data_IF_879343870447
#
_entry.id   IF_879343870447
#
_cell.length_a   1.000
_cell.length_b   1.000
_cell.length_c   1.000
_cell.angle_alpha   90.00
_cell.angle_beta   90.00
_cell.angle_gamma   90.00
#
_symmetry.space_group_name_H-M   'P 1'
#
loop_
_entity.id
_entity.type
_entity.pdbx_description
1 polymer ?
#
# COMPACT_ATOMS: atom_id res chain seq x y z
N UNK A 1 -31.51 12.20 -40.29
CA UNK A 1 -30.59 12.03 -39.35
C UNK A 1 -30.73 10.48 -38.30
N UNK A 2 -30.01 9.26 -38.47
CA UNK A 2 -29.86 8.44 -38.02
C UNK A 2 -28.01 8.26 -37.92
N UNK A 3 -27.56 8.55 -36.73
CA UNK A 3 -26.41 8.41 -36.34
C UNK A 3 -26.39 7.05 -35.44
N UNK A 4 -26.08 6.22 -36.15
CA UNK A 4 -25.69 4.54 -35.80
C UNK A 4 -24.35 4.41 -34.61
N UNK A 5 -24.66 4.68 -33.84
CA UNK A 5 -23.53 4.53 -32.63
C UNK A 5 -22.65 3.02 -32.86
N UNK A 6 -21.26 3.08 -33.29
CA UNK A 6 -20.66 1.70 -33.08
C UNK A 6 -20.48 1.11 -31.72
N UNK A 7 -21.05 0.58 -31.81
CA UNK A 7 -20.27 -1.02 -30.69
C UNK A 7 -19.45 -1.36 -30.07
N UNK A 8 -19.25 -0.61 -29.05
CA UNK A 8 -18.05 -0.65 -27.94
C UNK A 8 -17.92 -2.25 -27.95
N UNK A 9 -16.38 -1.81 -28.52
CA UNK A 9 -15.41 -3.36 -27.95
C UNK A 9 -15.45 -3.98 -26.15
N UNK A 10 -16.43 -4.96 -26.15
CA UNK A 10 -16.62 -5.98 -24.71
C UNK A 10 -14.75 -6.30 -24.84
N UNK A 11 -14.13 -5.45 -23.85
CA UNK A 11 -12.65 -6.49 -23.48
C UNK A 11 -13.33 -7.74 -22.78
N UNK A 12 -13.11 -9.08 -23.37
CA UNK A 12 -13.18 -9.91 -22.69
C UNK A 12 -11.86 -10.08 -21.75
N UNK A 13 -12.36 -10.44 -20.44
CA UNK A 13 -11.10 -10.40 -19.31
C UNK A 13 -10.89 -11.93 -19.74
N UNK A 14 -9.41 -11.61 -20.23
CA UNK A 14 -8.30 -12.56 -20.62
C UNK A 14 -7.64 -13.48 -19.68
N UNK A 15 -9.01 -14.82 -19.86
CA UNK A 15 -8.62 -16.03 -18.78
C UNK A 15 -7.08 -16.34 -19.41
N UNK A 16 -6.29 -16.29 -18.21
CA UNK A 16 -4.81 -17.14 -18.66
C UNK A 16 -4.64 -18.16 -18.97
N UNK A 17 -4.22 -19.14 -20.02
CA UNK A 17 -4.02 -20.52 -20.44
C UNK A 17 -3.18 -20.94 -19.12
N UNK A 18 -3.44 -21.72 -18.61
CA UNK A 18 -2.69 -22.81 -17.78
C UNK A 18 -1.04 -23.27 -18.13
N UNK A 19 -1.31 -23.49 -19.49
CA UNK A 19 0.17 -23.81 -20.27
C UNK A 19 0.78 -22.91 -20.32
N UNK A 20 0.58 -21.39 -20.28
CA UNK A 20 1.95 -20.33 -20.38
C UNK A 20 2.60 -20.06 -18.86
N UNK A 21 2.04 -21.17 -18.05
CA UNK A 21 3.36 -20.96 -16.76
C UNK A 21 4.16 -22.34 -16.69
N UNK A 22 5.83 -21.43 -16.44
CA UNK A 22 6.87 -22.40 -16.40
C UNK A 22 7.51 -22.41 -14.90
N UNK A 23 8.04 -23.34 -14.56
CA UNK A 23 8.86 -23.45 -13.41
C UNK A 23 10.05 -22.29 -13.70
N UNK A 24 10.26 -21.52 -12.36
CA UNK A 24 11.36 -20.56 -12.30
C UNK A 24 12.68 -21.85 -11.91
N UNK A 25 13.55 -21.41 -12.33
CA UNK A 25 14.92 -22.10 -12.02
C UNK A 25 15.89 -21.85 -11.02
N UNK A 26 15.25 -20.42 -10.21
CA UNK A 26 16.13 -19.72 -9.04
C UNK A 26 15.00 -20.32 -7.63
N UNK A 27 14.44 -21.25 -6.90
CA UNK A 27 14.00 -21.36 -5.97
C UNK A 27 12.44 -22.04 -5.88
N UNK A 28 12.11 -22.70 -7.69
CA UNK A 28 11.18 -23.73 -8.18
C UNK A 28 9.71 -22.76 -8.12
N UNK A 29 9.35 -21.61 -8.03
CA UNK A 29 8.00 -21.03 -8.30
C UNK A 29 7.65 -21.30 -9.59
N UNK A 30 6.74 -20.55 -9.82
CA UNK A 30 5.40 -20.59 -11.50
C UNK A 30 5.61 -19.00 -12.08
N UNK A 31 5.85 -19.39 -12.91
CA UNK A 31 5.88 -17.98 -13.88
C UNK A 31 4.88 -18.46 -15.18
N UNK A 32 4.40 -16.72 -15.43
CA UNK A 32 4.03 -16.86 -16.77
C UNK A 32 5.05 -16.23 -17.96
N UNK A 33 5.03 -16.95 -18.94
CA UNK A 33 6.37 -16.92 -19.69
C UNK A 33 6.32 -15.40 -20.37
N UNK A 34 5.53 -14.28 -20.16
CA UNK A 34 5.85 -13.19 -20.74
C UNK A 34 5.64 -12.07 -19.45
N UNK A 35 6.39 -12.86 -18.34
CA UNK A 35 7.11 -11.79 -17.11
C UNK A 35 8.23 -11.59 -17.43
N UNK A 36 8.92 -10.62 -17.23
CA UNK A 36 10.49 -10.14 -17.14
C UNK A 36 11.00 -10.57 -16.25
N UNK A 37 11.67 -11.44 -15.63
CA UNK A 37 12.44 -11.48 -14.22
C UNK A 37 13.72 -11.80 -14.36
N UNK A 38 14.74 -10.93 -13.43
CA UNK A 38 16.20 -10.72 -13.46
C UNK A 38 16.50 -11.91 -13.39
N UNK A 39 17.39 -12.85 -14.28
CA UNK A 39 18.04 -14.17 -13.41
C UNK A 39 17.89 -14.47 -12.15
N UNK A 40 18.66 -13.58 -11.57
CA UNK A 40 19.29 -13.59 -9.75
C UNK A 40 17.98 -13.28 -9.18
N UNK A 41 16.70 -13.35 -9.22
CA UNK A 41 15.99 -13.33 -8.71
C UNK A 41 15.29 -14.48 -8.24
N UNK A 42 14.97 -14.61 -6.81
CA UNK A 42 14.36 -15.67 -5.97
C UNK A 42 13.11 -15.84 -5.92
N UNK A 43 12.72 -17.03 -6.65
CA UNK A 43 10.96 -17.38 -6.40
C UNK A 43 11.35 -18.59 -5.90
N UNK A 44 10.51 -18.46 -4.58
CA UNK A 44 10.34 -20.16 -4.09
C UNK A 44 9.06 -20.78 -4.40
N UNK A 45 8.92 -22.01 -4.20
CA UNK A 45 8.14 -23.09 -4.51
C UNK A 45 6.56 -22.44 -3.97
N UNK A 46 5.57 -22.59 -4.55
CA UNK A 46 4.66 -22.09 -4.64
C UNK A 46 4.31 -20.98 -4.86
N UNK A 47 4.94 -19.75 -4.83
CA UNK A 47 4.94 -19.15 -5.17
C UNK A 47 4.23 -18.60 -7.07
N UNK A 48 3.77 -17.51 -7.17
CA UNK A 48 3.51 -17.14 -8.45
C UNK A 48 3.18 -15.91 -9.11
N UNK A 49 3.88 -15.98 -10.02
CA UNK A 49 4.04 -14.60 -10.62
C UNK A 49 3.52 -14.27 -12.32
N UNK A 50 2.61 -13.01 -12.82
CA UNK A 50 1.53 -13.28 -13.61
C UNK A 50 2.50 -12.82 -14.96
N UNK A 51 1.25 -12.85 -15.91
CA UNK A 51 1.70 -12.10 -17.22
C UNK A 51 1.88 -10.72 -17.34
N UNK A 52 2.96 -10.02 -17.95
CA UNK A 52 4.16 -9.07 -17.73
C UNK A 52 4.05 -8.18 -16.83
N UNK A 53 4.36 -9.19 -15.47
CA UNK A 53 4.88 -8.39 -14.35
C UNK A 53 6.98 -8.49 -14.65
N UNK A 54 6.87 -7.28 -13.82
CA UNK A 54 8.17 -7.05 -13.79
C UNK A 54 9.03 -7.55 -12.67
N UNK A 55 9.71 -7.79 -12.57
CA UNK A 55 11.01 -7.95 -11.24
C UNK A 55 12.37 -7.98 -11.33
N UNK A 56 12.96 -7.00 -10.83
CA UNK A 56 14.58 -6.45 -10.88
C UNK A 56 15.62 -7.35 -10.21
N UNK A 57 16.82 -7.56 -10.30
CA UNK A 57 17.64 -8.27 -9.88
C UNK A 57 18.02 -8.60 -8.00
N UNK A 58 18.00 -9.56 -8.04
CA UNK A 58 17.90 -9.84 -6.43
C UNK A 58 16.86 -9.69 -5.72
N UNK A 59 15.37 -9.72 -6.75
CA UNK A 59 14.28 -9.49 -5.62
C UNK A 59 13.64 -11.19 -5.25
N UNK A 60 13.55 -11.04 -3.90
CA UNK A 60 13.09 -12.12 -3.57
C UNK A 60 11.48 -12.27 -3.46
N UNK A 61 11.07 -13.47 -4.04
CA UNK A 61 9.32 -14.02 -3.58
C UNK A 61 9.28 -14.79 -3.24
N UNK A 62 8.29 -14.82 -1.57
CA UNK A 62 8.07 -15.80 -0.60
C UNK A 62 7.35 -16.67 -1.03
N UNK A 63 7.40 -18.10 -0.78
CA UNK A 63 5.89 -19.13 -0.69
C UNK A 63 4.75 -18.71 -0.45
N UNK A 64 3.94 -19.24 -1.79
CA UNK A 64 2.59 -19.02 -1.73
C UNK A 64 2.17 -17.07 -2.05
N UNK A 65 3.10 -16.42 -2.12
CA UNK A 65 3.06 -15.02 -3.15
C UNK A 65 2.45 -15.27 -4.35
N UNK A 66 1.51 -14.44 -4.44
CA UNK A 66 1.16 -13.98 -5.65
C UNK A 66 1.57 -12.43 -6.28
N UNK A 67 2.30 -12.24 -7.22
CA UNK A 67 2.77 -11.17 -7.89
C UNK A 67 1.80 -10.74 -8.90
N UNK A 68 1.22 -10.16 -9.18
CA UNK A 68 -0.59 -9.93 -10.08
C UNK A 68 0.06 -9.60 -11.70
N UNK A 69 -0.56 -9.57 -12.77
CA UNK A 69 -0.21 -9.32 -13.74
C UNK A 69 -0.27 -7.78 -13.87
N UNK A 70 1.42 -7.55 -14.65
CA UNK A 70 1.77 -5.89 -14.87
C UNK A 70 2.40 -5.79 -13.45
N UNK A 71 2.46 -5.60 -12.63
CA UNK A 71 3.34 -6.20 -11.15
C UNK A 71 4.82 -5.31 -11.38
N UNK A 72 4.99 -4.42 -11.07
CA UNK A 72 6.37 -4.03 -11.10
C UNK A 72 7.59 -3.75 -9.41
N UNK A 73 8.15 -4.68 -9.75
CA UNK A 73 9.05 -5.25 -8.32
C UNK A 73 10.66 -4.60 -8.49
N UNK A 74 10.83 -3.23 -7.95
CA UNK A 74 12.20 -2.77 -7.92
C UNK A 74 13.14 -3.79 -7.42
N UNK A 75 14.15 -3.63 -7.99
CA UNK A 75 15.75 -4.25 -7.55
C UNK A 75 15.56 -4.28 -6.17
N UNK A 76 16.18 -5.52 -5.47
CA UNK A 76 16.28 -6.24 -4.11
C UNK A 76 15.53 -6.04 -2.95
N UNK A 77 13.79 -5.90 -3.75
CA UNK A 77 12.81 -6.08 -2.99
C UNK A 77 12.78 -7.61 -2.49
N UNK A 78 12.30 -7.32 -1.08
CA UNK A 78 11.82 -9.00 -0.44
C UNK A 78 10.68 -8.88 -0.14
N UNK A 79 9.85 -10.27 -0.45
CA UNK A 79 8.47 -10.12 -0.46
C UNK A 79 8.05 -11.17 0.31
N UNK A 80 7.62 -11.52 1.30
CA UNK A 80 6.96 -12.40 2.25
C UNK A 80 6.03 -13.18 1.89
N UNK A 81 5.66 -14.43 2.37
CA UNK A 81 4.70 -15.53 2.41
C UNK A 81 3.51 -15.03 2.27
N UNK A 82 2.96 -15.39 1.34
CA UNK A 82 1.64 -15.42 1.12
C UNK A 82 0.88 -14.07 0.71
N UNK A 83 1.75 -13.29 0.23
CA UNK A 83 1.60 -11.64 -0.12
C UNK A 83 1.00 -11.80 -1.43
N UNK A 84 -0.69 -10.66 -1.52
CA UNK A 84 -1.08 -10.93 -2.67
C UNK A 84 -1.09 -8.88 -3.27
N UNK A 85 0.06 -9.23 -4.60
CA UNK A 85 0.35 -8.15 -5.41
C UNK A 85 -0.91 -7.81 -6.33
N UNK A 86 -1.40 -6.44 -6.42
CA UNK A 86 -2.03 -6.57 -7.61
C UNK A 86 -1.88 -5.68 -8.45
N UNK A 87 -1.58 -5.04 -9.76
CA UNK A 87 -1.35 -3.65 -10.72
C UNK A 87 -0.82 -3.00 -9.38
N UNK A 88 0.35 -3.32 -8.92
CA UNK A 88 0.75 -2.48 -8.08
C UNK A 88 2.09 -1.95 -8.44
N UNK A 89 2.99 -0.86 -8.06
CA UNK A 89 4.19 -0.97 -7.87
C UNK A 89 4.94 -0.63 -6.62
N UNK A 90 5.96 -2.02 -6.76
CA UNK A 90 6.53 -2.32 -5.06
C UNK A 90 7.90 -1.70 -5.16
N UNK A 91 8.27 -0.61 -4.88
CA UNK A 91 9.57 0.10 -5.04
C UNK A 91 9.39 0.96 -6.80
N UNK A 92 9.15 1.84 -6.79
CA UNK A 92 9.54 2.40 -8.12
C UNK A 92 10.74 2.26 -8.29
N UNK A 93 11.07 2.01 -9.89
CA UNK A 93 12.99 2.10 -10.22
C UNK A 93 13.25 3.43 -10.24
N UNK A 94 12.72 4.58 -9.46
CA UNK A 94 13.40 5.38 -9.45
C UNK A 94 13.14 5.61 -7.80
N UNK A 95 14.50 5.62 -6.96
CA UNK A 95 15.09 6.17 -5.97
C UNK A 95 13.71 7.27 -5.89
N UNK A 96 13.04 7.17 -4.62
CA UNK A 96 12.23 8.18 -3.81
C UNK A 96 12.48 10.06 -3.99
N UNK A 97 11.37 10.59 -3.94
CA UNK A 97 12.03 11.86 -4.08
C UNK A 97 12.86 12.82 -3.00
N UNK A 98 14.05 11.87 -3.26
CA UNK A 98 14.96 12.84 -1.98
C UNK A 98 16.14 13.94 -3.46
N UNK A 99 16.49 14.73 -2.96
CA UNK A 99 17.60 15.62 -3.32
C UNK A 99 18.22 16.53 -2.48
N UNK A 100 19.38 16.80 -2.87
CA UNK A 100 20.45 17.72 -2.10
C UNK A 100 21.10 19.02 -2.79
N UNK A 101 21.21 20.09 -2.16
CA UNK A 101 21.79 20.88 -2.99
C UNK A 101 23.77 20.80 -3.11
N UNK A 102 24.08 20.89 -4.34
CA UNK A 102 25.24 20.16 -4.02
C UNK A 102 26.42 21.80 -4.29
N UNK A 103 27.70 21.84 -4.09
CA UNK A 103 28.47 22.89 -3.70
C UNK A 103 28.27 24.22 -4.60
N UNK A 104 28.15 23.56 -5.98
CA UNK A 104 27.46 24.57 -7.13
C UNK A 104 26.11 25.17 -6.94
N UNK A 105 24.96 24.87 -5.96
CA UNK A 105 23.32 24.79 -5.94
C UNK A 105 22.76 23.80 -6.94
N UNK A 106 22.93 22.55 -7.58
CA UNK A 106 22.56 22.16 -8.18
C UNK A 106 21.75 20.78 -7.44
N UNK A 107 20.69 20.98 -8.05
CA UNK A 107 19.88 19.34 -7.15
C UNK A 107 19.85 18.01 -7.49
N UNK A 108 21.06 17.31 -6.75
CA UNK A 108 21.75 16.36 -7.19
C UNK A 108 20.89 15.65 -6.00
N UNK A 109 20.40 13.80 -7.01
CA UNK A 109 19.33 12.86 -6.35
C UNK A 109 20.48 12.43 -5.66
N UNK A 110 19.48 12.35 -3.92
CA UNK A 110 20.08 11.65 -2.80
C UNK A 110 19.68 9.70 -3.37
N UNK A 111 21.07 9.20 -3.14
CA UNK A 111 20.88 7.64 -3.39
C UNK A 111 20.09 7.05 -2.62
N UNK A 112 19.35 6.11 -2.38
CA UNK A 112 18.25 5.31 -1.78
C UNK A 112 18.50 3.76 -2.23
N UNK A 113 19.76 3.33 -1.33
CA UNK A 113 20.29 1.94 -1.61
C UNK A 113 20.20 1.03 -0.81
N UNK A 114 19.22 1.03 0.08
CA UNK A 114 18.63 0.43 0.89
C UNK A 114 17.23 -0.37 0.22
N UNK A 115 16.45 -1.34 1.29
CA UNK A 115 15.30 -2.17 0.49
C UNK A 115 13.91 -1.83 0.77
N UNK A 116 13.22 -2.20 0.14
CA UNK A 116 11.71 -2.51 0.58
C UNK A 116 11.65 -4.09 1.10
N UNK A 117 10.94 -3.98 2.39
CA UNK A 117 10.41 -5.30 3.01
C UNK A 117 9.29 -5.28 3.10
N UNK A 118 8.70 -6.45 2.71
CA UNK A 118 7.10 -6.81 2.46
C UNK A 118 7.28 -7.99 3.33
N UNK A 119 6.29 -7.65 4.63
CA UNK A 119 6.05 -8.69 5.36
C UNK A 119 4.83 -9.97 4.74
N UNK A 120 4.39 -10.56 5.43
CA UNK A 120 3.77 -12.25 5.45
C UNK A 120 2.17 -11.88 4.95
N UNK A 121 1.14 -12.20 4.54
CA UNK A 121 0.36 -12.20 4.60
C UNK A 121 -0.22 -10.53 3.99
N UNK A 122 0.55 -9.76 3.50
CA UNK A 122 0.39 -8.70 3.42
C UNK A 122 -0.70 -8.44 1.56
N UNK A 123 -1.65 -7.43 1.85
CA UNK A 123 -2.19 -7.17 0.27
C UNK A 123 -2.13 -5.99 0.06
N UNK A 124 -1.54 -5.70 -1.33
CA UNK A 124 -1.20 -4.59 -2.19
C UNK A 124 -1.97 -4.29 -3.15
N UNK A 125 -3.12 -3.01 -3.31
CA UNK A 125 -3.80 -3.15 -3.99
C UNK A 125 -2.98 -2.30 -5.25
N UNK A 126 -4.04 -1.63 -6.15
CA UNK A 126 -3.86 -1.43 -7.70
C UNK A 126 -3.09 -0.14 -7.64
N UNK A 127 -2.34 0.27 -8.60
CA UNK A 127 -1.63 2.10 -8.07
C UNK A 127 -1.11 2.17 -7.14
N UNK A 128 -0.52 1.32 -6.01
CA UNK A 128 0.10 1.74 -5.07
C UNK A 128 1.35 1.85 -5.34
N UNK A 129 2.51 2.69 -4.54
CA UNK A 129 3.39 3.23 -4.62
C UNK A 129 4.63 2.88 -3.68
N UNK A 130 4.98 1.93 -2.85
CA UNK A 130 6.24 2.03 -2.65
C UNK A 130 7.61 2.67 -2.06
N UNK A 131 7.98 2.92 -1.70
CA UNK A 131 9.32 3.71 -1.97
C UNK A 131 10.26 3.11 -1.00
N UNK A 132 11.72 2.81 -1.42
CA UNK A 132 12.62 2.09 -0.58
C UNK A 132 13.59 2.88 0.26
N UNK A 133 14.15 2.12 0.99
CA UNK A 133 14.96 3.28 2.25
C UNK A 133 16.10 3.63 1.48
N UNK A 134 15.96 4.76 2.32
CA UNK A 134 17.58 5.69 2.14
C UNK A 134 18.52 5.35 3.29
N UNK A 135 18.55 5.52 4.59
CA UNK A 135 19.17 5.37 5.34
C UNK A 135 18.69 3.85 6.20
N UNK A 136 17.37 3.83 6.84
CA UNK A 136 16.90 2.31 6.65
C UNK A 136 15.79 1.56 5.44
N UNK A 137 15.66 0.87 5.57
CA UNK A 137 14.52 0.22 5.17
C UNK A 137 13.16 0.50 5.23
N UNK A 138 12.48 0.28 3.79
CA UNK A 138 11.15 0.57 4.37
C UNK A 138 10.48 -0.56 4.74
N UNK A 139 9.47 -1.18 5.42
CA UNK A 139 9.00 -2.05 5.84
C UNK A 139 7.52 -1.76 6.34
N UNK A 140 7.00 -3.08 5.90
CA UNK A 140 5.83 -3.49 5.78
C UNK A 140 5.25 -4.63 6.67
N UNK A 141 4.93 -4.34 7.70
CA UNK A 141 4.78 -5.60 8.72
C UNK A 141 3.37 -6.53 8.31
N UNK A 142 3.55 -7.80 9.16
CA UNK A 142 2.84 -9.26 8.06
C UNK A 142 1.17 -8.54 8.48
N UNK A 143 0.43 -8.84 7.88
CA UNK A 143 -0.88 -8.65 7.65
C UNK A 143 -1.33 -7.53 7.43
N UNK A 144 -0.63 -6.75 7.07
CA UNK A 144 -1.69 -5.15 6.62
C UNK A 144 -1.91 -5.07 5.19
N UNK A 145 -2.54 -4.59 5.19
CA UNK A 145 -4.03 -4.47 3.61
C UNK A 145 -3.55 -2.75 3.54
N UNK A 146 -3.28 -2.71 2.20
CA UNK A 146 -3.03 -1.61 1.57
C UNK A 146 -4.07 -1.77 0.37
N UNK A 147 -4.90 -0.39 0.22
CA UNK A 147 -5.89 -0.37 -0.58
C UNK A 147 -5.16 0.23 -2.01
N UNK A 148 -6.14 0.47 -2.81
CA UNK A 148 -5.61 1.27 -4.24
C UNK A 148 -5.20 2.51 -4.03
N UNK A 149 -4.15 3.30 -4.70
CA UNK A 149 -3.81 4.64 -4.87
C UNK A 149 -3.19 4.96 -3.64
N UNK A 150 -2.68 3.71 -2.71
CA UNK A 150 -1.88 4.40 -1.57
C UNK A 150 -0.28 4.86 -1.82
N UNK A 151 0.06 5.96 -1.43
CA UNK A 151 1.55 5.98 -1.72
C UNK A 151 2.40 5.79 0.14
N UNK A 152 3.01 4.88 0.08
CA UNK A 152 4.43 5.05 0.72
C UNK A 152 5.60 5.25 0.24
N UNK A 153 6.18 6.44 1.68
CA UNK A 153 7.29 6.98 1.37
C UNK A 153 8.66 6.19 1.49
N UNK A 154 9.74 7.07 1.43
CA UNK A 154 10.74 6.03 1.61
C UNK A 154 11.08 6.10 3.22
N UNK A 155 12.22 4.99 3.53
CA UNK A 155 12.41 4.73 5.47
C UNK A 155 10.70 5.12 6.14
N UNK A 156 9.72 4.03 5.34
CA UNK A 156 8.77 3.71 6.20
C UNK A 156 8.39 2.88 7.30
N UNK A 157 8.09 2.76 8.22
CA UNK A 157 8.41 1.75 9.02
C UNK A 157 6.43 1.74 9.32
N UNK A 158 6.07 0.37 8.75
CA UNK A 158 4.73 -0.13 9.53
C UNK A 158 4.83 -1.28 10.08
N UNK A 159 3.86 -1.48 11.63
CA UNK A 159 4.19 -2.59 12.21
C UNK A 159 3.05 -3.71 11.53
N UNK A 160 2.76 -4.52 12.12
CA UNK A 160 1.54 -5.72 12.09
C UNK A 160 -0.10 -5.39 11.91
N UNK A 161 -0.95 -5.69 10.96
CA UNK A 161 -1.84 -5.49 10.85
C UNK A 161 -2.61 -4.34 10.84
N UNK A 162 -2.07 -3.57 9.91
CA UNK A 162 -2.08 -2.01 9.52
C UNK A 162 -3.47 -2.35 8.56
N UNK A 163 -4.27 -1.11 8.49
CA UNK A 163 -5.29 -1.14 7.08
C UNK A 163 -5.38 0.49 6.57
N UNK A 164 -4.60 0.40 5.13
CA UNK A 164 -4.61 1.77 4.62
C UNK A 164 -5.42 1.76 3.87
N UNK A 165 -6.69 2.50 3.64
CA UNK A 165 -7.58 3.21 2.91
C UNK A 165 -7.10 3.60 1.67
N UNK A 166 -8.39 3.80 0.77
CA UNK A 166 -7.59 4.17 -0.85
C UNK A 166 -7.16 5.59 -0.53
N UNK A 167 -5.90 6.17 -1.82
CA UNK A 167 -5.84 7.26 -1.39
C UNK A 167 -5.28 8.08 -0.02
N UNK A 168 -4.88 7.08 0.72
CA UNK A 168 -3.88 7.40 1.50
C UNK A 168 -2.51 7.83 1.46
N UNK A 169 -1.63 9.07 1.32
CA UNK A 169 -0.63 9.34 1.73
C UNK A 169 0.33 9.12 2.54
N UNK A 170 1.41 8.33 2.76
CA UNK A 170 2.30 8.27 3.81
C UNK A 170 3.31 9.16 3.49
N UNK A 171 4.45 9.98 3.65
CA UNK A 171 5.52 10.41 3.43
C UNK A 171 6.92 9.66 4.09
N UNK A 172 7.83 10.65 3.62
CA UNK A 172 8.87 9.46 4.23
C UNK A 172 9.23 9.40 5.72
N UNK A 173 9.83 8.69 6.18
CA UNK A 173 10.57 8.87 7.55
C UNK A 173 9.38 8.48 8.83
N UNK A 174 8.39 8.30 8.33
CA UNK A 174 6.67 7.92 8.89
C UNK A 174 7.37 6.71 9.63
N UNK A 175 7.39 5.94 10.70
CA UNK A 175 6.61 5.21 12.10
C UNK A 175 5.25 5.23 12.62
N UNK A 176 4.48 3.57 11.67
CA UNK A 176 3.20 3.58 12.48
C UNK A 176 3.46 2.15 13.15
N UNK A 177 2.64 1.72 13.93
CA UNK A 177 2.56 0.92 14.92
C UNK A 177 1.68 -0.26 14.66
N UNK A 178 1.20 -1.02 15.43
CA UNK A 178 0.56 -2.64 15.20
C UNK A 178 -0.78 -2.39 15.05
N UNK A 179 -1.68 -2.60 14.24
CA UNK A 179 -3.53 -2.51 14.16
C UNK A 179 -3.62 -1.21 14.61
N UNK A 180 -3.31 -0.31 13.42
CA UNK A 180 -3.38 0.87 12.95
C UNK A 180 -4.20 1.07 11.31
N UNK A 181 -5.43 1.85 12.03
CA UNK A 181 -6.24 1.85 10.79
C UNK A 181 -6.44 3.52 10.18
N UNK A 182 -5.64 3.60 8.65
CA UNK A 182 -5.87 5.36 8.15
C UNK A 182 -6.83 4.83 6.91
N UNK A 183 -8.06 5.94 7.20
CA UNK A 183 -9.53 5.82 6.56
C UNK A 183 -8.67 6.72 5.00
N UNK A 184 -9.63 6.93 4.40
CA UNK A 184 -9.28 7.45 2.75
C UNK A 184 -8.84 8.81 2.74
N UNK A 185 -8.25 9.03 1.77
CA UNK A 185 -7.35 10.47 1.59
C UNK A 185 -7.16 11.05 2.90
N UNK A 186 -6.23 10.24 3.44
CA UNK A 186 -5.43 10.78 4.28
C UNK A 186 -3.52 11.44 4.27
N UNK A 187 -3.46 12.19 4.86
CA UNK A 187 -2.24 12.38 4.50
C UNK A 187 -1.17 12.15 5.89
N UNK A 188 0.17 11.63 5.93
CA UNK A 188 0.83 11.96 6.75
C UNK A 188 1.94 12.26 6.55
N UNK A 189 2.29 13.70 7.51
CA UNK A 189 3.53 14.58 7.26
C UNK A 189 5.03 13.37 7.37
N UNK A 190 5.83 13.54 7.46
CA UNK A 190 7.12 12.68 7.13
C UNK A 190 7.81 12.86 8.50
N UNK A 191 8.85 12.30 8.99
CA UNK A 191 9.14 11.94 10.91
C UNK A 191 8.20 11.41 11.46
N UNK A 192 6.91 11.51 11.46
CA UNK A 192 6.13 11.45 12.17
C UNK A 192 5.99 9.96 12.92
N UNK A 193 5.47 9.66 14.28
CA UNK A 193 5.33 8.29 14.71
C UNK A 193 4.04 8.14 15.03
N UNK A 194 3.13 6.64 14.47
CA UNK A 194 1.65 6.77 15.31
C UNK A 194 1.81 5.67 16.00
N UNK A 195 1.26 5.67 17.28
CA UNK A 195 1.41 4.48 18.20
C UNK A 195 0.36 3.42 18.01
N UNK A 196 0.95 2.08 18.46
CA UNK A 196 0.83 1.02 18.34
C UNK A 196 -1.11 0.90 18.93
N UNK A 197 -2.01 0.25 18.61
CA UNK A 197 -3.90 0.34 19.25
C UNK A 197 -4.07 1.23 18.71
N UNK A 198 -4.13 2.28 17.70
CA UNK A 198 -4.72 3.35 17.01
C UNK A 198 -6.21 2.55 16.32
N UNK A 199 -6.77 1.98 16.57
CA UNK A 199 -7.74 1.32 15.82
C UNK A 199 -8.70 1.74 14.94
N UNK A 200 -8.67 3.21 14.62
CA UNK A 200 -9.12 4.23 13.62
C UNK A 200 -8.34 5.10 13.93
N UNK A 201 -7.41 6.03 12.78
CA UNK A 201 -7.41 7.26 12.97
C UNK A 201 -8.09 7.03 11.55
N UNK A 202 -9.88 7.61 11.72
CA UNK A 202 -10.51 7.48 10.80
C UNK A 202 -11.01 8.56 10.68
N UNK A 203 -10.27 9.68 9.35
CA UNK A 203 -10.13 10.94 9.18
C UNK A 203 -11.10 11.26 7.82
N UNK A 204 -12.45 10.68 7.74
CA UNK A 204 -12.95 11.28 7.10
C UNK A 204 -13.39 12.75 6.67
N UNK A 205 -13.31 12.67 4.87
CA UNK A 205 -13.34 14.17 4.69
C UNK A 205 -15.16 14.05 3.77
N UNK A 206 -15.56 13.56 4.35
CA UNK A 206 -17.05 13.10 3.54
C UNK A 206 -18.19 13.64 4.31
N UNK A 207 -18.61 14.87 3.34
CA UNK A 207 -19.96 15.28 3.74
C UNK A 207 -21.06 14.89 3.83
N UNK A 208 -21.60 14.06 4.63
CA UNK A 208 -22.68 13.13 4.52
C UNK A 208 -23.70 13.52 5.81
N UNK A 209 -24.84 14.14 5.33
CA UNK A 209 -26.24 14.42 6.21
C UNK A 209 -26.46 13.31 7.06
N UNK A 210 -25.87 12.92 8.52
CA UNK A 210 -26.64 11.63 8.77
C UNK A 210 -27.69 11.91 9.60
N UNK A 211 -28.82 12.77 9.02
CA UNK A 211 -30.31 12.64 9.39
C UNK A 211 -31.32 11.43 8.79
N UNK A 212 -31.17 10.70 7.45
CA UNK A 212 -31.96 10.03 6.82
C UNK A 212 -31.26 8.42 6.54
N UNK A 213 -30.36 7.88 7.92
CA UNK A 213 -29.96 6.44 7.14
C UNK A 213 -30.61 5.95 8.96
N UNK A 214 -31.22 4.49 8.22
CA UNK A 214 -32.17 3.70 9.11
C UNK A 214 -30.94 2.49 9.61
N UNK A 215 -30.41 2.36 10.40
CA UNK A 215 -28.99 1.62 11.21
C UNK A 215 -29.28 0.02 11.38
N UNK A 216 -30.30 -0.23 11.37
CA UNK A 216 -30.96 -1.86 11.92
C UNK A 216 -30.33 -3.28 11.11
N UNK A 217 -29.66 -3.24 10.58
CA UNK A 217 -29.12 -4.43 9.42
C UNK A 217 -27.34 -5.01 9.58
N UNK A 218 -27.14 -5.78 10.39
CA UNK A 218 -25.80 -6.77 10.53
C UNK A 218 -24.86 -6.13 11.20
N UNK A 219 -25.20 -6.50 12.47
CA UNK A 219 -23.73 -6.78 13.33
C UNK A 219 -23.84 -8.09 14.05
N UNK A 220 -22.86 -9.02 14.15
CA UNK A 220 -21.65 -8.67 15.48
C UNK A 220 -20.39 -9.14 14.44
N UNK A 221 -19.69 -8.32 15.19
CA UNK A 221 -18.11 -8.91 15.17
C UNK A 221 -16.59 -7.91 15.08
N UNK A 222 -17.09 -6.28 16.29
CA UNK A 222 -16.08 -5.48 16.24
C UNK A 222 -16.38 -5.33 17.76
N UNK A 223 -15.44 -5.11 18.59
CA UNK A 223 -15.67 -4.61 19.98
C UNK A 223 -14.68 -3.40 19.93
N UNK A 224 -14.91 -2.54 20.21
CA UNK A 224 -13.92 -1.02 20.43
C UNK A 224 -13.34 -0.36 19.23
N UNK A 225 -14.27 -0.09 18.43
CA UNK A 225 -13.21 0.67 17.29
C UNK A 225 -13.53 2.32 18.00
N UNK A 226 -12.38 3.14 18.09
CA UNK A 226 -12.37 4.74 18.13
C UNK A 226 -12.51 5.29 16.79
N UNK A 227 -13.10 6.41 16.05
CA UNK A 227 -13.59 7.07 15.32
C UNK A 227 -13.41 8.38 15.45
N UNK A 228 -12.63 8.96 14.62
CA UNK A 228 -12.65 10.46 14.41
C UNK A 228 -13.21 11.22 13.68
N UNK A 229 -14.18 11.76 14.00
CA UNK A 229 -15.09 12.03 12.82
C UNK A 229 -15.01 13.69 13.05
N UNK A 230 -14.22 14.00 11.80
CA UNK A 230 -14.01 15.51 11.78
C UNK A 230 -15.47 16.34 11.07
N UNK A 231 -16.34 17.11 12.75
CA UNK A 231 -17.09 17.64 11.34
C UNK A 231 -16.78 19.36 11.23
N UNK A 232 -16.70 19.25 10.07
CA UNK A 232 -16.43 20.83 9.57
C UNK A 232 -15.42 20.88 8.58
N UNK A 233 -15.63 21.01 7.35
CA UNK A 233 -14.89 21.75 5.92
C UNK A 233 -13.11 21.57 6.19
N UNK A 234 -13.08 20.23 6.55
CA UNK A 234 -11.72 19.97 6.31
C UNK A 234 -11.32 18.99 5.15
N UNK A 235 -11.46 19.29 3.70
CA UNK A 235 -11.52 18.07 2.47
C UNK A 235 -9.79 17.39 2.11
N UNK A 236 -8.93 17.21 3.69
CA UNK A 236 -8.28 16.45 3.37
C UNK A 236 -7.48 16.50 5.20
N UNK A 237 -7.27 15.48 5.62
CA UNK A 237 -7.14 14.94 7.15
C UNK A 237 -5.89 14.54 6.79
N UNK A 238 -4.86 15.68 7.58
CA UNK A 238 -3.14 15.59 8.12
C UNK A 238 -2.68 15.19 9.22
N UNK A 239 -1.96 13.80 9.25
CA UNK A 239 -1.46 14.23 10.23
C UNK A 239 0.06 14.79 10.92
N UNK A 240 -0.47 15.92 11.53
CA UNK A 240 0.74 16.98 11.63
C UNK A 240 1.70 17.17 13.24
N UNK A 241 1.56 15.90 13.45
CA UNK A 241 2.72 15.94 14.81
C UNK A 241 2.18 14.04 15.54
N UNK A 242 3.18 13.79 16.37
CA UNK A 242 3.43 12.38 16.78
C UNK A 242 1.82 12.04 17.65
N UNK A 243 0.85 10.93 17.42
CA UNK A 243 0.51 10.21 18.02
C UNK A 243 0.58 9.28 18.97
N UNK A 244 0.43 10.00 20.07
CA UNK A 244 0.88 9.07 21.47
C UNK A 244 -0.17 8.39 22.07
N UNK A 245 -1.24 8.75 21.57
CA UNK A 245 -2.13 8.37 22.46
C UNK A 245 -3.78 8.60 21.66
N UNK A 246 -4.88 7.56 22.15
CA UNK A 246 -5.76 7.36 21.35
C UNK A 246 -6.80 8.76 21.91
N UNK A 247 -7.24 9.80 21.19
CA UNK A 247 -7.79 11.15 21.48
C UNK A 247 -6.81 12.51 21.38
N UNK A 248 -5.38 11.87 20.68
CA UNK A 248 -4.38 12.95 20.75
C UNK A 248 -4.87 13.60 18.72
N UNK A 249 -5.81 14.24 18.25
CA UNK A 249 -5.77 14.26 16.94
C UNK A 249 -5.57 15.76 16.66
N UNK A 250 -4.53 15.71 17.04
CA UNK A 250 -3.86 17.23 16.25
C UNK A 250 -3.96 18.40 16.87
N UNK A 251 -5.28 18.38 17.28
CA UNK A 251 -6.11 19.78 18.02
C UNK A 251 -7.25 20.05 17.45
N UNK A 252 -7.84 18.86 16.74
CA UNK A 252 -9.21 18.85 16.74
C UNK A 252 -10.05 18.15 17.54
N UNK A 253 -11.63 18.20 17.59
CA UNK A 253 -12.27 17.20 18.84
C UNK A 253 -12.93 16.66 17.81
N UNK A 254 -12.33 14.80 18.58
CA UNK A 254 -12.82 13.80 18.22
C UNK A 254 -14.16 13.52 18.84
N UNK A 255 -15.49 13.54 18.10
CA UNK A 255 -16.97 12.90 18.79
C UNK A 255 -16.17 11.54 18.55
N UNK A 256 -16.71 10.56 19.88
CA UNK A 256 -17.02 9.05 20.18
C UNK A 256 -18.39 8.78 19.25
N UNK A 257 -18.38 8.32 18.09
CA UNK A 257 -19.62 7.85 17.40
C UNK A 257 -19.81 6.47 17.12
N UNK A 258 -20.20 5.47 17.97
CA UNK A 258 -20.63 4.41 17.48
C UNK A 258 -21.37 4.28 16.34
N UNK A 259 -20.91 3.86 15.34
CA UNK A 259 -21.52 3.77 13.86
C UNK A 259 -21.20 2.70 12.97
N UNK A 260 -22.02 1.54 13.00
CA UNK A 260 -21.39 0.67 12.28
C UNK A 260 -21.84 1.02 11.07
N UNK A 261 -20.67 -0.19 10.19
CA UNK A 261 -21.13 0.56 8.60
C UNK A 261 -21.99 -0.43 8.08
#
# INVERSE_FOLDING_TARGET
MNRDIPETHKEKGRVENPQDFKKWHNGGGSFHQSACIDPTALIEVGAIVHSKALLGANVCVGSGAVVGPAVTIGQSTKIGYNVALSNCIVVVYVTGFGFFVDEHGNMVKKPQMLIARIGNHVEIGADSCIDRGSWRDTVIGDHSKIDNLVQIGHNVIIGKNGMFCGQTGIAGSVTIGDNVTLGGRIAVRDHVSIASKLFEVDIHSTQTDLSSVNLNAYAPLFHSSIRVHMSGVAANSCVTKDIKEPGDYSGFPAVRTCIML
#
